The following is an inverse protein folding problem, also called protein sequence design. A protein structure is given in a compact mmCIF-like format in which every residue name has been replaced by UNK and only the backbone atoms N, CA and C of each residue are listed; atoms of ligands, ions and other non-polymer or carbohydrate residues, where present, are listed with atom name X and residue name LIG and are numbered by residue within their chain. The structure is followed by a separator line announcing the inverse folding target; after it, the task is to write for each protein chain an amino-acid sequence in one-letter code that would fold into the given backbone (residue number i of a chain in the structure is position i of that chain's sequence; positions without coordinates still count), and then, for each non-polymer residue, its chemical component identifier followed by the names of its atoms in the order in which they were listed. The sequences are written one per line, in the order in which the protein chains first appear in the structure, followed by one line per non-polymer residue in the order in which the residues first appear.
data_IF_973405895016
#
_entry.id   IF_973405895016
#
_cell.length_a   1.000
_cell.length_b   1.000
_cell.length_c   1.000
_cell.angle_alpha   90.00
_cell.angle_beta   90.00
_cell.angle_gamma   90.00
#
_symmetry.space_group_name_H-M   'P 1'
#
loop_
_entity.id
_entity.type
_entity.pdbx_description
1 polymer ?
#
# COMPACT_ATOMS: atom_id res chain seq x y z
N UNK A 1 -2.26 16.13 13.31
CA UNK A 1 -3.30 16.06 12.26
C UNK A 1 -2.77 15.03 11.03
N UNK A 2 -1.06 15.00 10.22
CA UNK A 2 -1.44 13.97 9.15
C UNK A 2 -1.51 12.94 9.75
N UNK A 3 -0.21 12.47 10.88
CA UNK A 3 -0.77 11.46 11.07
C UNK A 3 -2.19 10.72 11.73
N UNK A 4 -2.98 11.29 12.18
CA UNK A 4 -4.30 10.78 12.75
C UNK A 4 -5.23 10.23 11.41
N UNK A 5 -4.67 10.93 10.52
CA UNK A 5 -5.17 10.10 9.18
C UNK A 5 -4.21 9.28 8.58
N UNK A 6 -2.70 9.52 8.34
CA UNK A 6 -2.05 8.55 7.58
C UNK A 6 -2.23 6.83 8.67
N UNK A 7 -2.25 6.81 9.74
CA UNK A 7 -2.52 5.68 10.55
C UNK A 7 -4.02 5.00 10.11
N UNK A 8 -5.16 5.45 10.16
CA UNK A 8 -6.32 4.75 9.56
C UNK A 8 -6.20 4.30 7.93
N UNK A 9 -5.78 5.17 7.51
CA UNK A 9 -5.47 5.08 6.14
C UNK A 9 -4.28 3.82 5.95
N UNK A 10 -3.35 3.69 6.47
CA UNK A 10 -2.48 2.24 6.62
C UNK A 10 -3.31 1.12 6.95
N UNK A 11 -4.11 1.37 7.98
CA UNK A 11 -4.75 0.16 8.79
C UNK A 11 -5.91 -0.45 7.52
N UNK A 12 -5.95 0.53 6.59
CA UNK A 12 -7.71 0.56 5.88
C UNK A 12 -8.85 0.38 6.87
N UNK A 13 -9.56 0.61 8.34
CA UNK A 13 -10.22 0.71 8.60
C UNK A 13 -9.73 1.81 9.98
N UNK A 14 -11.44 2.01 10.44
CA UNK A 14 -11.30 2.89 11.75
C UNK A 14 -11.51 2.72 13.23
N UNK A 15 -10.69 2.08 13.94
CA UNK A 15 -11.18 1.72 15.36
C UNK A 15 -12.54 2.10 16.05
N UNK A 16 -13.08 1.69 17.23
CA UNK A 16 -13.99 2.26 17.42
C UNK A 16 -14.31 3.35 18.37
N UNK A 17 -13.03 3.74 18.55
CA UNK A 17 -12.68 4.39 19.38
C UNK A 17 -12.49 5.83 18.30
N UNK A 18 -11.72 5.45 16.97
CA UNK A 18 -11.51 7.02 16.38
C UNK A 18 -12.57 7.14 15.75
N UNK A 19 -13.95 6.26 15.71
CA UNK A 19 -15.70 6.25 15.03
C UNK A 19 -16.38 7.35 16.08
N UNK A 20 -16.12 7.13 17.31
CA UNK A 20 -17.06 7.41 18.27
C UNK A 20 -16.06 8.84 18.64
N UNK A 21 -14.95 9.30 18.38
CA UNK A 21 -14.27 10.55 18.67
C UNK A 21 -14.04 11.48 17.53
N UNK A 22 -15.23 11.33 16.59
CA UNK A 22 -15.51 12.37 15.89
C UNK A 22 -14.39 12.51 14.77
N UNK A 23 -13.86 11.03 14.11
CA UNK A 23 -12.74 11.57 13.23
C UNK A 23 -13.44 12.09 12.01
N UNK A 24 -14.32 11.70 11.34
CA UNK A 24 -15.02 11.93 10.16
C UNK A 24 -15.53 13.55 10.54
N UNK A 25 -16.05 14.12 11.64
CA UNK A 25 -16.44 15.36 12.24
C UNK A 25 -14.95 16.24 11.98
N UNK A 26 -13.64 15.77 12.18
CA UNK A 26 -11.90 16.41 12.21
C UNK A 26 -11.52 16.13 11.13
N UNK A 27 -11.98 15.40 10.07
CA UNK A 27 -11.90 15.43 8.29
C UNK A 27 -12.24 16.28 7.90
N UNK A 28 -13.63 16.53 8.25
CA UNK A 28 -14.83 17.46 7.80
C UNK A 28 -14.28 18.68 7.46
N UNK A 29 -13.35 19.27 8.84
CA UNK A 29 -12.80 20.23 8.54
C UNK A 29 -11.61 21.19 7.38
N UNK A 30 -11.18 19.55 6.94
CA UNK A 30 -10.30 19.98 5.23
C UNK A 30 -11.68 19.89 4.45
N UNK A 31 -12.10 20.54 4.22
CA UNK A 31 -13.28 21.24 3.22
C UNK A 31 -12.89 20.28 2.21
N UNK A 32 -11.71 20.08 1.36
CA UNK A 32 -11.13 19.71 0.19
C UNK A 32 -10.94 17.84 -0.06
N UNK A 33 -9.75 17.76 0.89
CA UNK A 33 -9.10 16.48 1.18
C UNK A 33 -10.51 15.37 2.09
N UNK A 34 -11.37 16.16 2.71
CA UNK A 34 -11.85 15.06 3.78
C UNK A 34 -13.49 14.17 2.68
N UNK A 35 -14.23 14.94 2.12
CA UNK A 35 -14.79 13.90 0.71
C UNK A 35 -13.89 12.57 0.28
N UNK A 36 -12.77 13.17 0.14
CA UNK A 36 -11.68 11.85 -0.98
C UNK A 36 -11.33 10.96 0.05
N UNK A 37 -10.89 11.44 1.66
CA UNK A 37 -10.49 10.55 2.90
C UNK A 37 -11.77 10.11 3.29
N UNK A 38 -13.11 10.20 3.12
CA UNK A 38 -14.18 9.31 3.34
C UNK A 38 -14.62 8.40 2.18
N UNK A 39 -14.62 8.56 0.93
CA UNK A 39 -14.71 7.96 0.15
C UNK A 39 -13.56 6.67 -0.28
N UNK A 40 -12.54 7.40 0.14
CA UNK A 40 -11.36 6.11 0.55
C UNK A 40 -11.21 5.16 1.55
N UNK A 41 -12.08 5.46 3.06
CA UNK A 41 -12.27 5.13 3.75
C UNK A 41 -13.46 4.04 3.45
N UNK A 42 -14.36 4.40 2.92
CA UNK A 42 -15.21 3.50 2.44
C UNK A 42 -15.38 2.72 1.05
N UNK A 43 -14.15 2.58 0.61
CA UNK A 43 -13.32 1.44 -0.28
C UNK A 43 -14.12 2.22 -1.55
N UNK A 44 -15.12 3.24 -2.20
CA UNK A 44 -14.91 3.72 -3.48
C UNK A 44 -13.81 4.62 -3.56
N UNK A 45 -12.96 3.84 -4.45
CA UNK A 45 -11.48 4.31 -4.77
C UNK A 45 -12.19 5.03 -6.39
N UNK A 46 -13.09 4.61 -6.74
CA UNK A 46 -13.73 5.60 -8.32
C UNK A 46 -14.12 6.60 -7.66
N UNK A 47 -15.12 6.97 -6.85
CA UNK A 47 -15.46 8.30 -6.24
C UNK A 47 -13.93 9.14 -6.11
N UNK A 48 -13.13 8.70 -5.32
CA UNK A 48 -11.69 9.22 -5.30
C UNK A 48 -11.47 9.82 -6.55
N UNK A 49 -10.86 9.10 -7.87
CA UNK A 49 -10.68 9.02 -9.02
C UNK A 49 -11.11 10.03 -10.13
N UNK A 50 -12.64 10.39 -9.58
CA UNK A 50 -13.50 11.36 -10.59
C UNK A 50 -13.91 12.08 -9.50
N UNK A 51 -13.23 12.58 -8.47
CA UNK A 51 -13.30 13.83 -7.73
C UNK A 51 -12.79 14.91 -8.80
N UNK A 52 -13.90 16.11 -8.43
CA UNK A 52 -13.07 17.51 -8.77
C UNK A 52 -11.86 17.79 -8.83
N UNK A 53 -11.39 17.73 -7.83
CA UNK A 53 -9.74 18.32 -7.44
C UNK A 53 -8.95 17.14 -8.12
N UNK A 54 -9.20 15.61 -8.12
CA UNK A 54 -8.31 14.84 -9.17
C UNK A 54 -8.37 14.40 -10.56
N UNK A 55 -9.72 15.31 -11.06
CA UNK A 55 -10.06 15.61 -12.54
C UNK A 55 -9.60 17.04 -12.79
N UNK A 56 -9.03 18.19 -12.03
CA UNK A 56 -8.29 19.31 -11.98
C UNK A 56 -6.82 19.23 -11.75
N UNK A 57 -6.60 18.34 -10.88
CA UNK A 57 -5.03 17.89 -10.85
C UNK A 57 -4.90 17.22 -12.12
N UNK A 58 -5.34 15.92 -12.54
CA UNK A 58 -4.90 15.75 -14.33
C UNK A 58 -5.19 16.24 -14.99
N UNK A 59 -5.95 17.27 -15.10
CA UNK A 59 -6.76 17.83 -16.31
C UNK A 59 -6.13 18.58 -17.74
N UNK A 60 -6.17 19.34 -18.44
CA UNK A 60 -5.92 20.30 -19.46
C UNK A 60 -5.68 21.21 -18.46
N UNK A 61 -4.28 21.96 -18.82
CA UNK A 61 -4.17 23.43 -18.68
C UNK A 61 -4.03 24.20 -19.84
N UNK A 62 -4.12 23.67 -21.11
CA UNK A 62 -3.74 23.97 -22.33
C UNK A 62 -2.26 23.85 -22.81
N UNK A 63 -1.20 23.23 -21.89
CA UNK A 63 -0.05 23.65 -22.28
C UNK A 63 0.75 21.58 -22.09
N UNK A 64 0.03 21.12 -22.97
CA UNK A 64 1.31 20.03 -23.51
C UNK A 64 2.12 20.37 -23.98
N UNK A 65 3.41 20.56 -24.05
CA UNK A 65 4.83 20.55 -24.52
C UNK A 65 4.35 19.60 -25.27
N UNK A 66 5.09 19.99 -26.64
CA UNK A 66 4.92 18.85 -28.20
C UNK A 66 6.33 17.90 -27.98
N UNK A 67 5.63 16.55 -27.51
CA UNK A 67 6.66 15.25 -27.43
C UNK A 67 6.85 15.35 -26.06
N UNK A 68 6.17 15.99 -24.76
CA UNK A 68 6.12 15.49 -23.86
C UNK A 68 6.03 13.71 -23.32
N UNK A 69 6.66 13.26 -22.39
CA UNK A 69 6.42 12.02 -22.14
C UNK A 69 5.32 11.33 -20.99
N UNK A 70 4.73 10.83 -20.78
CA UNK A 70 3.45 10.58 -20.00
C UNK A 70 3.80 10.62 -18.69
N UNK A 71 4.76 10.54 -17.84
CA UNK A 71 5.66 10.51 -16.85
C UNK A 71 5.77 11.80 -16.31
N UNK A 72 6.59 12.91 -17.61
CA UNK A 72 7.05 14.01 -17.61
C UNK A 72 5.78 15.00 -17.40
N UNK A 73 4.72 14.02 -17.82
CA UNK A 73 3.38 15.32 -17.83
C UNK A 73 2.86 15.39 -16.61
N UNK A 74 2.65 13.60 -16.07
CA UNK A 74 1.80 13.49 -14.45
C UNK A 74 2.65 13.87 -13.99
N UNK A 75 3.82 13.96 -13.50
CA UNK A 75 4.60 14.18 -12.52
C UNK A 75 5.26 15.93 -11.90
N UNK A 76 5.07 16.25 -13.80
CA UNK A 76 4.63 18.15 -13.61
C UNK A 76 3.27 18.37 -12.59
N UNK A 77 2.11 17.60 -13.04
CA UNK A 77 0.66 18.14 -12.77
C UNK A 77 0.99 18.10 -11.55
N UNK A 78 1.19 16.60 -10.99
CA UNK A 78 1.15 16.31 -9.52
C UNK A 78 2.20 17.75 -8.53
N UNK A 79 3.13 17.84 -8.95
CA UNK A 79 4.13 19.21 -8.54
C UNK A 79 3.63 20.23 -8.87
N UNK A 80 2.90 20.69 -9.70
CA UNK A 80 2.26 21.86 -10.18
C UNK A 80 0.86 22.15 -8.86
N UNK A 81 0.62 21.27 -8.41
CA UNK A 81 -0.76 21.08 -7.83
C UNK A 81 -0.05 21.35 -6.06
N UNK A 82 0.73 20.69 -6.45
CA UNK A 82 1.33 20.33 -4.38
C UNK A 82 2.10 21.63 -4.12
N UNK A 83 2.64 22.11 -4.85
CA UNK A 83 2.84 23.96 -5.13
C UNK A 83 2.82 25.00 -5.36
N UNK A 84 1.24 25.08 -5.58
CA UNK A 84 0.00 26.45 -5.86
C UNK A 84 -0.32 26.56 -5.29
N UNK A 85 0.03 26.67 -3.92
CA UNK A 85 -1.05 27.52 -3.20
C UNK A 85 0.00 28.30 -1.71
N UNK A 86 -0.31 29.46 -1.32
CA UNK A 86 0.67 30.64 -0.23
C UNK A 86 0.35 29.97 1.27
N UNK A 87 -0.33 29.28 1.42
CA UNK A 87 -0.86 28.84 3.10
C UNK A 87 -0.31 27.57 3.37
N UNK A 88 0.33 27.14 4.72
CA UNK A 88 0.54 26.06 5.01
C UNK A 88 -0.52 24.85 5.48
N UNK A 89 -1.62 25.29 5.57
CA UNK A 89 -2.96 24.27 5.96
C UNK A 89 -3.58 23.82 4.43
N UNK A 90 -3.57 25.15 3.68
CA UNK A 90 -3.57 24.21 2.36
C UNK A 90 -2.51 23.71 1.64
N UNK A 91 -1.46 23.63 2.24
CA UNK A 91 -0.28 22.55 1.49
C UNK A 91 -0.63 21.02 2.52
N UNK A 92 -1.20 21.05 3.56
CA UNK A 92 -1.10 19.76 4.05
C UNK A 92 -2.37 19.15 3.14
N UNK A 93 -3.58 19.94 2.90
CA UNK A 93 -4.87 19.31 2.49
C UNK A 93 -4.45 18.69 1.34
N UNK A 94 -2.94 19.65 0.55
CA UNK A 94 -2.85 19.17 -0.73
C UNK A 94 -2.32 17.63 -0.75
N UNK A 95 -1.39 17.67 -0.07
CA UNK A 95 -0.51 16.75 0.12
C UNK A 95 -1.24 15.56 0.52
N UNK A 96 -2.19 15.43 1.32
CA UNK A 96 -3.23 14.45 1.81
C UNK A 96 -4.30 14.13 0.59
N UNK A 97 -4.55 15.47 -0.12
CA UNK A 97 -5.28 14.64 -1.57
C UNK A 97 -4.50 13.54 -2.31
N UNK A 98 -3.09 14.28 -2.86
CA UNK A 98 -2.21 13.48 -3.49
C UNK A 98 -2.06 12.51 -2.82
N UNK A 99 -1.99 11.96 -1.41
CA UNK A 99 -1.73 10.52 -0.88
C UNK A 99 -2.98 9.74 -1.22
N UNK A 100 -4.38 10.20 -0.74
CA UNK A 100 -5.47 9.58 -1.38
C UNK A 100 -5.53 9.17 -2.58
N UNK A 101 -5.21 9.62 -3.26
CA UNK A 101 -4.93 9.86 -4.81
C UNK A 101 -4.34 8.30 -4.96
N UNK A 102 -2.98 8.75 -4.47
CA UNK A 102 -1.96 7.01 -4.76
C UNK A 102 -2.34 6.00 -4.18
N UNK A 103 -2.91 6.31 -2.89
CA UNK A 103 -3.51 5.11 -2.05
C UNK A 103 -4.60 4.35 -3.32
N UNK A 104 -5.65 5.29 -3.41
CA UNK A 104 -7.12 4.65 -4.12
C UNK A 104 -6.20 3.83 -5.50
N UNK A 105 -5.09 4.50 -6.34
CA UNK A 105 -4.58 3.89 -7.47
C UNK A 105 -4.42 2.66 -7.10
N UNK A 106 -3.67 2.42 -5.75
CA UNK A 106 -2.37 1.36 -5.52
C UNK A 106 -3.76 0.30 -5.46
N UNK A 107 -4.88 0.62 -4.19
CA UNK A 107 -6.03 -0.23 -4.03
C UNK A 107 -6.73 -0.86 -5.41
N UNK A 108 -7.27 -0.03 -6.26
CA UNK A 108 -7.69 -0.07 -7.50
C UNK A 108 -6.83 -0.64 -8.63
N UNK A 109 -5.83 -1.04 -8.60
CA UNK A 109 -4.86 -1.72 -9.41
C UNK A 109 -4.74 -3.18 -8.86
N UNK A 110 -4.68 -3.24 -7.65
CA UNK A 110 -4.71 -4.63 -6.84
C UNK A 110 -5.93 -5.31 -6.74
N UNK A 111 -7.21 -4.24 -7.26
CA UNK A 111 -8.62 -4.86 -7.26
C UNK A 111 -8.79 -5.32 -8.46
N UNK A 112 -8.19 -4.47 -9.38
CA UNK A 112 -8.37 -5.03 -11.04
C UNK A 112 -7.71 -6.07 -11.53
N UNK A 113 -6.63 -6.67 -10.44
CA UNK A 113 -5.44 -7.32 -11.07
C UNK A 113 -5.16 -8.87 -10.31
N UNK A 114 -5.84 -8.75 -9.12
CA UNK A 114 -5.56 -10.16 -7.87
C UNK A 114 -7.14 -9.92 -7.08
N UNK A 115 -7.87 -9.00 -6.56
CA UNK A 115 -9.02 -9.73 -5.83
C UNK A 115 -10.19 -9.40 -6.40
N UNK A 116 -10.28 -8.98 -7.57
CA UNK A 116 -11.53 -8.12 -8.21
C UNK A 116 -11.98 -7.70 -7.25
N UNK A 117 -14.07 -6.81 -7.68
CA UNK A 117 -14.32 -7.41 -9.29
C UNK A 117 -13.63 -6.26 -10.18
N UNK A 118 -13.82 -6.71 -11.47
CA UNK A 118 -13.04 -5.51 -12.59
C UNK A 118 -13.48 -4.11 -12.06
N UNK A 119 -12.47 -3.52 -12.39
CA UNK A 119 -12.59 -2.13 -12.69
C UNK A 119 -13.31 -1.14 -14.06
N UNK A 120 -14.27 -0.65 -14.32
CA UNK A 120 -15.07 -0.76 -15.14
C UNK A 120 -14.59 0.65 -16.03
N UNK A 121 -14.12 1.56 -15.09
CA UNK A 121 -13.73 3.04 -15.23
C UNK A 121 -12.96 3.05 -16.71
N UNK A 122 -12.94 3.78 -17.34
CA UNK A 122 -12.44 4.44 -18.35
C UNK A 122 -10.95 5.37 -18.06
N UNK A 123 -10.42 4.73 -16.98
CA UNK A 123 -9.49 5.55 -16.42
C UNK A 123 -8.57 6.53 -17.16
N UNK A 124 -8.14 5.82 -18.97
CA UNK A 124 -7.66 6.60 -19.68
C UNK A 124 -8.41 8.28 -20.10
N UNK A 125 -10.12 8.13 -19.73
CA UNK A 125 -10.38 9.45 -20.23
C UNK A 125 -9.98 10.32 -19.17
N UNK A 126 -9.09 10.34 -18.06
CA UNK A 126 -8.93 11.32 -17.08
C UNK A 126 -7.60 11.84 -17.52
N UNK A 127 -6.95 11.58 -18.10
CA UNK A 127 -5.71 12.31 -19.34
C UNK A 127 -6.30 13.17 -20.35
N UNK A 128 -5.58 14.22 -20.42
CA UNK A 128 -5.89 15.19 -21.68
C UNK A 128 -5.76 14.68 -22.94
N UNK A 129 -7.18 14.44 -24.03
CA UNK A 129 -7.18 14.17 -25.26
C UNK A 129 -5.40 14.35 -25.82
N UNK A 130 -5.29 15.60 -25.72
CA UNK A 130 -3.85 16.62 -26.81
C UNK A 130 -2.35 15.71 -26.32
N UNK A 131 -2.36 14.92 -24.84
CA UNK A 131 -1.67 13.95 -24.63
C UNK A 131 -1.84 12.70 -25.40
N UNK A 132 -3.28 11.71 -25.35
CA UNK A 132 -3.09 10.74 -25.68
C UNK A 132 -2.71 10.90 -27.51
N UNK A 133 -3.23 12.10 -27.74
CA UNK A 133 -3.01 12.27 -29.54
C UNK A 133 -1.10 12.33 -29.69
N UNK A 134 -0.68 13.07 -29.09
CA UNK A 134 0.56 13.32 -29.00
C UNK A 134 1.89 12.31 -28.94
N UNK A 135 1.61 10.73 -28.13
CA UNK A 135 1.93 9.97 -27.97
C UNK A 135 2.93 9.35 -29.24
N UNK A 136 4.18 8.35 -29.56
CA UNK A 136 4.57 8.38 -30.83
C UNK A 136 3.60 6.89 -30.98
N UNK A 137 3.72 6.03 -29.75
CA UNK A 137 3.28 4.57 -29.51
C UNK A 137 1.76 4.62 -29.19
N UNK A 138 0.91 3.86 -28.85
CA UNK A 138 -0.32 3.42 -28.53
C UNK A 138 0.26 3.80 -26.88
N UNK A 139 -1.61 4.43 -26.10
CA UNK A 139 -0.91 4.64 -24.70
C UNK A 139 -0.26 3.46 -23.51
N UNK A 140 -1.15 2.55 -23.97
CA UNK A 140 0.01 1.31 -23.28
C UNK A 140 1.13 1.04 -23.42
N UNK A 141 1.19 1.46 -24.56
CA UNK A 141 3.16 0.97 -25.19
C UNK A 141 3.99 1.73 -24.21
N UNK A 142 3.52 2.96 -24.22
CA UNK A 142 3.51 4.31 -23.46
C UNK A 142 4.03 4.04 -22.05
N UNK A 143 3.21 3.27 -21.62
CA UNK A 143 2.54 3.29 -20.18
C UNK A 143 3.80 2.14 -19.71
N UNK A 144 3.67 1.45 -20.04
CA UNK A 144 4.25 -0.46 -20.25
C UNK A 144 6.01 0.31 -20.53
N UNK A 145 6.63 0.88 -21.26
CA UNK A 145 7.78 1.25 -21.81
C UNK A 145 8.02 2.14 -20.30
N UNK A 146 7.24 3.07 -19.59
CA UNK A 146 7.64 3.46 -18.24
C UNK A 146 7.86 2.82 -17.10
N UNK A 147 6.92 1.99 -17.16
CA UNK A 147 6.51 1.00 -16.02
C UNK A 147 8.13 0.01 -16.05
N UNK A 148 8.71 0.13 -16.61
CA UNK A 148 10.38 -1.00 -17.43
C UNK A 148 11.04 -0.64 -16.64
N UNK A 149 11.81 -1.86 -15.74
CA UNK A 149 12.80 -1.23 -15.01
C UNK A 149 13.84 -2.70 -15.24
N UNK A 150 15.03 -2.09 -14.83
CA UNK A 150 16.61 -3.04 -15.33
C UNK A 150 16.52 -3.98 -16.36
N UNK A 151 15.57 -3.64 -17.67
CA UNK A 151 15.42 -4.16 -18.37
C UNK A 151 14.53 -5.13 -18.44
N UNK A 152 13.63 -5.37 -17.55
CA UNK A 152 12.52 -6.31 -17.37
C UNK A 152 11.31 -5.72 -17.79
N UNK A 153 10.53 -6.46 -18.79
CA UNK A 153 9.66 -5.83 -19.18
C UNK A 153 8.02 -6.48 -18.13
N UNK A 154 6.66 -5.51 -18.10
CA UNK A 154 5.39 -5.83 -17.65
C UNK A 154 4.83 -6.68 -17.72
N UNK A 155 4.46 -7.71 -17.37
CA UNK A 155 3.43 -8.26 -17.79
C UNK A 155 2.20 -7.85 -18.67
N UNK A 156 2.44 -8.91 -19.76
CA UNK A 156 1.64 -7.73 -21.04
C UNK A 156 -0.30 -7.73 -20.44
N UNK A 157 -0.89 -8.78 -19.40
CA UNK A 157 -2.03 -8.83 -19.05
C UNK A 157 -2.61 -7.77 -17.96
N UNK A 158 -1.47 -7.24 -17.90
CA UNK A 158 -1.87 -6.31 -16.58
C UNK A 158 -3.14 -5.30 -17.07
N UNK A 159 -4.44 -5.09 -16.34
CA UNK A 159 -5.78 -4.44 -16.45
C UNK A 159 -5.00 -3.28 -15.52
N UNK A 160 -5.11 -1.80 -16.59
CA UNK A 160 -5.08 -0.72 -15.45
C UNK A 160 -3.99 -0.33 -15.16
N UNK A 161 -2.62 -0.47 -16.12
CA UNK A 161 -1.39 -0.13 -15.77
C UNK A 161 -1.00 0.92 -15.52
N UNK A 162 -1.64 2.49 -16.18
CA UNK A 162 -1.87 3.62 -15.24
C UNK A 162 -1.95 3.51 -14.26
N UNK A 163 -2.76 3.26 -13.33
CA UNK A 163 -2.92 3.15 -11.96
C UNK A 163 -1.69 3.21 -11.49
N UNK A 164 -1.32 2.29 -11.06
CA UNK A 164 0.07 2.02 -10.71
C UNK A 164 1.39 2.84 -11.43
N UNK A 165 1.26 3.46 -12.73
CA UNK A 165 2.28 4.62 -13.15
C UNK A 165 2.10 5.88 -12.51
N UNK A 166 1.01 6.26 -11.77
CA UNK A 166 0.42 7.38 -11.50
C UNK A 166 0.90 7.52 -9.78
N UNK A 167 0.54 6.15 -9.29
CA UNK A 167 1.22 5.93 -8.06
C UNK A 167 2.86 5.99 -7.71
N UNK A 168 2.89 5.21 -8.48
CA UNK A 168 4.91 5.18 -8.61
C UNK A 168 5.32 6.84 -8.66
N UNK A 169 4.83 7.79 -9.82
CA UNK A 169 5.39 9.04 -10.13
C UNK A 169 5.04 9.65 -9.12
N UNK A 170 3.67 9.65 -8.04
CA UNK A 170 3.30 10.20 -6.58
C UNK A 170 4.52 10.14 -5.61
N UNK A 171 4.50 8.48 -5.20
CA UNK A 171 5.43 8.05 -3.91
C UNK A 171 6.56 7.93 -4.33
N UNK A 172 7.45 8.10 -5.53
CA UNK A 172 8.98 8.24 -5.67
C UNK A 172 9.38 8.96 -5.91
N UNK A 173 8.57 9.98 -6.86
CA UNK A 173 9.00 10.90 -7.59
C UNK A 173 8.79 12.45 -6.86
N UNK A 174 7.14 12.46 -6.39
CA UNK A 174 6.95 13.68 -5.86
C UNK A 174 7.35 13.45 -3.97
N UNK A 175 7.42 11.99 -3.79
CA UNK A 175 7.58 12.03 -2.58
C UNK A 175 8.28 13.01 -1.73
N UNK A 176 9.15 14.02 -1.99
CA UNK A 176 9.69 14.64 -1.84
C UNK A 176 9.74 16.35 -1.54
N UNK A 177 8.25 16.45 -1.67
CA UNK A 177 7.56 17.55 -1.67
C UNK A 177 6.14 17.30 -1.12
N UNK A 178 6.19 16.22 -0.16
CA UNK A 178 5.27 15.83 1.00
C UNK A 178 5.83 15.27 2.08
N UNK A 179 6.97 16.49 2.77
CA UNK A 179 6.97 16.53 3.89
C UNK A 179 6.42 16.33 5.43
N UNK A 180 5.74 16.77 4.96
CA UNK A 180 4.13 16.61 6.42
C UNK A 180 3.97 15.14 6.55
N UNK A 181 3.86 14.11 5.67
CA UNK A 181 3.33 12.62 5.83
C UNK A 181 4.53 11.76 5.85
N UNK A 182 4.33 11.91 7.27
CA UNK A 182 5.73 10.90 8.19
C UNK A 182 5.28 9.42 7.68
N UNK A 183 4.30 8.65 7.35
CA UNK A 183 4.52 7.19 6.96
C UNK A 183 4.42 6.79 5.34
N UNK A 184 3.74 8.17 4.55
CA UNK A 184 4.16 7.77 3.17
C UNK A 184 5.07 7.36 2.87
N UNK A 185 6.18 6.69 3.08
CA UNK A 185 7.11 5.65 2.66
C UNK A 185 6.33 4.31 2.83
N UNK A 186 5.88 3.86 3.63
CA UNK A 186 5.29 2.45 4.17
C UNK A 186 3.79 2.55 2.52
N UNK A 187 3.26 3.32 2.24
CA UNK A 187 2.90 3.48 0.58
C UNK A 187 3.91 3.07 -0.43
N UNK A 188 4.68 3.61 -0.51
CA UNK A 188 5.74 3.24 -0.98
C UNK A 188 6.37 1.73 -0.90
N UNK A 189 6.46 1.13 -0.08
CA UNK A 189 6.64 -0.48 -0.03
C UNK A 189 5.36 -1.23 -0.37
N UNK A 190 4.50 -0.64 -0.18
CA UNK A 190 3.15 -0.83 -0.79
C UNK A 190 2.91 -1.27 -2.38
N UNK A 191 3.62 -0.11 -3.15
CA UNK A 191 3.53 0.17 -4.01
C UNK A 191 4.65 -0.71 -5.21
N UNK A 192 6.20 -0.84 -4.25
CA UNK A 192 7.07 -1.82 -4.91
C UNK A 192 6.90 -3.05 -4.86
N UNK A 193 5.96 -3.46 -3.75
CA UNK A 193 5.43 -4.77 -3.87
C UNK A 193 4.80 -5.07 -5.03
N UNK A 194 3.81 -3.97 -5.61
CA UNK A 194 3.03 -4.86 -5.96
C UNK A 194 3.78 -4.17 -7.70
N UNK A 195 4.37 -3.25 -7.78
CA UNK A 195 5.66 -2.94 -8.83
C UNK A 195 6.39 -4.56 -9.56
N UNK A 196 6.73 -5.08 -8.46
CA UNK A 196 7.76 -6.33 -8.55
C UNK A 196 6.69 -7.60 -8.76
N UNK A 197 5.69 -7.65 -8.92
CA UNK A 197 4.76 -8.82 -9.19
C UNK A 197 4.46 -8.74 -10.37
N UNK A 198 4.30 -7.47 -10.84
CA UNK A 198 4.14 -7.63 -12.86
C UNK A 198 5.64 -7.51 -13.33
N UNK A 199 6.76 -7.73 -12.76
CA UNK A 199 7.73 -7.80 -13.56
C UNK A 199 8.28 -8.99 -13.99
N UNK A 200 8.94 -9.67 -15.04
CA UNK A 200 9.61 -10.70 -15.32
C UNK A 200 10.53 -11.39 -14.01
N UNK A 201 11.28 -10.54 -13.61
CA UNK A 201 12.10 -10.98 -12.92
C UNK A 201 12.28 -9.83 -11.52
N UNK A 202 13.36 -10.22 -10.89
CA UNK A 202 13.54 -9.24 -9.77
C UNK A 202 14.67 -7.66 -10.10
N UNK A 203 14.38 -7.07 -9.76
CA UNK A 203 14.40 -5.56 -10.02
C UNK A 203 15.42 -4.96 -8.72
N UNK A 204 16.83 -5.03 -8.70
CA UNK A 204 17.72 -4.66 -7.96
C UNK A 204 17.28 -3.18 -7.25
N UNK A 205 16.76 -2.34 -8.71
CA UNK A 205 16.99 -0.89 -8.52
C UNK A 205 15.32 -0.70 -7.23
N UNK A 206 14.21 -1.79 -7.40
CA UNK A 206 13.39 -1.44 -6.95
C UNK A 206 13.58 -2.22 -5.25
N UNK A 207 14.49 -2.90 -5.35
CA UNK A 207 15.28 -3.55 -3.80
C UNK A 207 15.79 -2.27 -2.92
N UNK A 208 16.49 -1.49 -4.16
CA UNK A 208 17.04 0.26 -3.49
C UNK A 208 16.35 0.88 -2.79
N UNK A 209 14.97 0.68 -3.85
CA UNK A 209 13.73 1.81 -3.21
C UNK A 209 13.52 1.68 -1.66
N UNK A 210 13.06 0.14 -1.52
CA UNK A 210 12.54 -1.04 -0.59
C UNK A 210 13.08 -0.66 0.71
N UNK A 211 14.57 -0.86 0.63
CA UNK A 211 15.54 -0.34 1.67
C UNK A 211 15.53 0.63 2.14
N UNK A 212 15.58 1.74 1.42
CA UNK A 212 15.35 3.14 1.74
C UNK A 212 14.03 3.19 2.46
N UNK A 213 12.84 2.93 1.90
CA UNK A 213 11.44 3.25 2.10
C UNK A 213 11.22 2.64 3.79
N UNK A 214 12.09 1.01 4.27
CA UNK A 214 11.75 0.46 5.50
C UNK A 214 12.49 1.37 6.47
N UNK A 215 13.44 1.92 5.70
CA UNK A 215 14.85 3.06 6.76
C UNK A 215 13.99 4.22 7.60
N UNK A 216 12.97 4.73 6.97
CA UNK A 216 12.40 6.07 6.45
C UNK A 216 11.78 5.61 7.50
N UNK A 217 10.90 4.33 7.68
CA UNK A 217 9.05 3.82 8.32
C UNK A 217 9.98 3.74 9.75
N UNK A 218 11.38 2.80 9.81
CA UNK A 218 11.79 2.44 10.79
C UNK A 218 12.52 3.49 11.73
N UNK A 219 12.80 4.54 11.31
CA UNK A 219 12.89 5.73 12.20
C UNK A 219 12.08 6.98 12.43
N UNK A 220 10.30 6.35 12.55
CA UNK A 220 9.13 6.45 13.14
C UNK A 220 8.94 5.34 13.97
N UNK A 221 9.92 5.36 15.01
CA UNK A 221 9.49 4.19 15.81
C UNK A 221 8.56 4.70 16.95
N UNK A 222 8.75 5.78 17.16
CA UNK A 222 7.82 6.24 18.48
C UNK A 222 5.71 6.14 18.01
N UNK A 223 5.81 6.23 16.64
CA UNK A 223 4.30 6.24 16.21
C UNK A 223 3.78 4.89 15.88
N UNK A 224 4.66 3.73 15.74
CA UNK A 224 4.66 2.46 15.35
C UNK A 224 4.59 1.79 17.26
N UNK A 225 5.53 2.34 18.06
CA UNK A 225 5.44 1.77 19.69
C UNK A 225 4.05 1.73 19.92
N UNK A 226 3.16 2.84 19.78
CA UNK A 226 1.83 3.32 20.01
C UNK A 226 1.06 2.39 19.38
N UNK A 227 1.23 2.10 17.97
CA UNK A 227 -0.06 1.33 17.67
C UNK A 227 0.94 -0.24 17.12
N UNK A 228 0.68 -1.08 18.43
CA UNK A 228 0.94 -2.62 18.09
C UNK A 228 0.83 -3.22 17.35
N UNK A 229 -0.11 -3.49 16.72
CA UNK A 229 -0.89 -4.14 15.62
C UNK A 229 -0.14 -3.98 14.32
N UNK A 230 -0.03 -2.63 14.41
CA UNK A 230 0.23 -1.74 12.86
C UNK A 230 1.66 -1.73 13.08
N UNK A 231 2.40 -1.84 13.63
CA UNK A 231 3.97 -2.44 14.06
C UNK A 231 4.14 -3.83 13.20
N UNK A 232 3.92 -4.75 14.33
CA UNK A 232 3.62 -6.00 13.38
C UNK A 232 3.47 -6.46 12.09
N UNK A 233 1.75 -5.36 11.43
CA UNK A 233 2.42 -5.57 10.14
C UNK A 233 2.76 -4.81 9.37
N UNK A 234 3.45 -3.79 9.97
CA UNK A 234 4.92 -3.31 9.03
C UNK A 234 6.06 -4.27 9.03
N UNK A 235 6.16 -5.04 9.94
CA UNK A 235 7.41 -6.09 9.92
C UNK A 235 6.76 -7.43 9.32
N UNK A 236 6.16 -7.87 9.41
CA UNK A 236 5.34 -8.73 8.00
C UNK A 236 5.38 -8.45 6.72
N UNK A 237 5.16 -6.76 6.28
CA UNK A 237 5.63 -6.44 5.08
C UNK A 237 6.70 -6.39 4.80
N UNK A 238 7.72 -6.08 5.89
CA UNK A 238 9.45 -5.90 5.36
C UNK A 238 9.43 -7.52 5.20
N UNK A 239 9.05 -8.04 6.07
CA UNK A 239 9.59 -10.07 5.87
C UNK A 239 8.80 -10.50 4.78
N UNK A 240 7.95 -10.18 4.10
CA UNK A 240 7.58 -10.77 2.66
C UNK A 240 8.73 -9.96 1.26
N UNK A 241 8.10 -8.53 1.71
CA UNK A 241 9.46 -8.04 0.60
C UNK A 241 11.04 -8.18 0.80
N UNK A 242 11.64 -8.83 1.51
CA UNK A 242 12.93 -9.32 2.05
C UNK A 242 13.10 -10.61 1.52
N UNK A 243 12.18 -11.70 1.61
CA UNK A 243 11.96 -12.60 1.12
C UNK A 243 11.69 -13.07 -0.54
N UNK A 244 10.83 -12.16 -1.14
CA UNK A 244 10.88 -11.74 -2.22
C UNK A 244 12.64 -11.47 -3.25
N UNK A 245 13.31 -10.82 -2.40
CA UNK A 245 14.56 -10.83 -3.17
C UNK A 245 15.62 -11.91 -2.41
N UNK A 246 15.38 -12.83 -1.52
CA UNK A 246 15.81 -13.82 -0.64
C UNK A 246 16.70 -13.15 0.16
N UNK A 247 17.03 -11.84 0.75
CA UNK A 247 17.63 -11.36 2.10
C UNK A 247 17.05 -11.89 3.21
N UNK A 248 17.37 -13.41 3.39
CA UNK A 248 16.86 -13.93 4.52
C UNK A 248 17.41 -13.89 5.87
N UNK A 249 18.47 -13.54 5.89
CA UNK A 249 18.84 -12.39 7.40
C UNK A 249 18.12 -11.53 7.52
N UNK A 250 17.67 -10.14 7.07
CA UNK A 250 16.67 -9.65 7.33
C UNK A 250 15.67 -9.74 7.67
N UNK A 251 14.68 -10.58 6.59
CA UNK A 251 13.47 -11.37 7.23
C UNK A 251 13.69 -11.75 7.90
N UNK A 252 14.62 -12.61 9.27
CA UNK A 252 14.31 -13.02 10.44
C UNK A 252 14.48 -12.13 11.08
N UNK A 253 15.80 -11.10 11.20
CA UNK A 253 15.18 -9.88 12.32
C UNK A 253 13.66 -9.45 11.93
N UNK A 254 13.35 -9.23 10.88
CA UNK A 254 11.97 -8.37 11.07
C UNK A 254 10.90 -10.02 11.44
N UNK A 255 10.93 -10.76 11.22
CA UNK A 255 10.20 -12.37 11.99
C UNK A 255 10.42 -12.18 13.48
N UNK A 256 11.38 -11.88 13.98
CA UNK A 256 11.72 -11.80 15.19
C UNK A 256 11.47 -10.54 16.26
N UNK A 257 11.59 -9.15 15.45
CA UNK A 257 11.00 -8.48 16.22
C UNK A 257 9.20 -8.46 16.10
N UNK A 258 8.64 -8.70 14.91
CA UNK A 258 7.03 -8.96 15.35
C UNK A 258 6.55 -10.15 15.97
N UNK A 259 7.69 -11.50 16.33
CA UNK A 259 6.98 -12.29 17.18
C UNK A 259 7.23 -11.75 19.05
N UNK A 260 8.68 -10.87 19.34
CA UNK A 260 8.44 -10.15 20.22
C UNK A 260 7.34 -9.14 20.16
N UNK A 261 7.02 -8.18 19.48
CA UNK A 261 5.23 -7.13 19.58
C UNK A 261 4.16 -8.05 19.73
N UNK A 262 4.06 -9.13 19.19
CA UNK A 262 3.24 -9.92 18.81
C UNK A 262 2.79 -10.68 20.40
N UNK A 263 4.12 -10.94 20.78
CA UNK A 263 4.11 -11.65 22.39
C UNK A 263 3.49 -13.27 21.67
N UNK A 264 3.62 -13.40 20.61
CA UNK A 264 4.05 -14.63 20.27
C UNK A 264 5.04 -15.91 20.48
N UNK A 265 5.18 -16.81 21.36
CA UNK A 265 6.24 -18.27 21.34
C UNK A 265 5.74 -18.98 20.17
N UNK A 266 6.72 -19.01 19.23
CA UNK A 266 6.50 -19.88 18.12
C UNK A 266 7.76 -20.82 17.63
N UNK A 267 7.57 -22.12 18.13
CA UNK A 267 8.79 -23.37 17.60
C UNK A 267 8.14 -24.23 17.40
N UNK A 268 8.81 -24.86 15.85
CA UNK A 268 8.80 -25.82 15.43
C UNK A 268 9.05 -27.01 15.85
N UNK A 269 8.08 -27.57 15.89
CA UNK A 269 8.28 -29.19 16.45
C UNK A 269 8.12 -29.95 15.47
N UNK A 270 8.22 -31.64 16.10
CA UNK A 270 7.13 -32.51 15.43
C UNK A 270 6.55 -33.09 16.96
N UNK A 271 5.26 -33.90 15.95
CA UNK A 271 4.02 -34.44 16.39
C UNK A 271 3.70 -35.73 15.84
N UNK A 272 3.24 -36.66 16.40
CA UNK A 272 3.29 -37.82 15.68
C UNK A 272 1.67 -37.46 15.11
N UNK A 273 1.13 -37.87 13.87
CA UNK A 273 -0.36 -37.15 12.81
C UNK A 273 -0.29 -38.18 11.91
N UNK A 274 -2.16 -38.34 11.50
CA UNK A 274 -2.47 -38.86 10.71
C UNK A 274 -2.69 -37.94 9.12
N UNK A 275 -2.84 -38.42 8.48
CA UNK A 275 -3.09 -37.23 7.20
C UNK A 275 -4.15 -37.88 6.77
N UNK A 276 -4.03 -38.95 6.59
CA UNK A 276 -5.33 -39.62 5.62
C UNK A 276 -6.65 -40.68 7.24
N UNK A 277 -7.82 -40.28 6.85
CA UNK A 277 -8.78 -40.94 7.08
C UNK A 277 -8.42 -42.89 7.90
N UNK A 278 -8.16 -43.32 7.12
CA UNK A 278 -7.47 -44.59 7.33
C UNK A 278 -6.36 -45.33 7.42
N UNK A 279 -4.99 -44.31 7.40
CA UNK A 279 -4.08 -44.25 8.27
C UNK A 279 -3.83 -45.30 9.60
N UNK A 280 -3.38 -46.34 9.59
CA UNK A 280 -3.10 -47.14 10.60
C UNK A 280 -2.62 -46.53 11.79
N UNK A 281 -1.29 -46.24 11.20
CA UNK A 281 -0.10 -45.96 12.24
C UNK A 281 0.22 -44.52 12.04
N UNK A 282 0.61 -43.39 13.02
CA UNK A 282 0.62 -42.26 12.94
C UNK A 282 2.47 -42.35 12.78
N UNK A 283 2.99 -40.78 11.82
CA UNK A 283 3.74 -40.62 11.23
C UNK A 283 4.36 -39.17 11.96
N UNK A 284 5.60 -39.26 12.22
CA UNK A 284 6.03 -38.12 12.40
C UNK A 284 5.62 -36.71 11.20
N UNK A 285 5.16 -36.01 11.83
CA UNK A 285 5.39 -34.66 11.20
C UNK A 285 5.26 -33.11 12.00
N UNK A 286 5.91 -32.61 11.32
CA UNK A 286 6.18 -31.02 11.65
C UNK A 286 5.17 -30.43 11.67
N UNK A 287 5.17 -29.97 13.09
CA UNK A 287 4.06 -28.74 13.43
C UNK A 287 4.91 -27.57 13.90
N UNK A 288 4.09 -26.29 13.83
CA UNK A 288 3.96 -25.13 14.58
C UNK A 288 3.65 -24.76 16.13
N UNK A 289 4.02 -25.14 17.10
CA UNK A 289 3.31 -24.93 18.50
C UNK A 289 3.88 -23.89 18.82
N UNK A 290 2.54 -22.98 18.75
CA UNK A 290 2.51 -21.06 19.21
C UNK A 290 1.58 -21.06 20.69
N UNK A 291 2.49 -20.38 21.50
CA UNK A 291 2.07 -20.11 22.55
C UNK A 291 1.99 -18.81 22.87
N UNK A 292 0.84 -18.49 23.37
CA UNK A 292 0.86 -16.85 23.91
C UNK A 292 1.83 -16.61 25.19
N UNK A 293 2.03 -15.43 25.55
CA UNK A 293 2.73 -15.04 27.00
C UNK A 293 0.70 -15.17 27.58
N UNK A 294 0.89 -15.46 28.70
CA UNK A 294 -0.63 -15.45 29.88
C UNK A 294 -0.71 -14.17 30.31
N UNK A 295 -1.88 -13.36 29.83
CA UNK A 295 -2.12 -11.45 29.85
C UNK A 295 -2.00 -10.57 28.90
N UNK A 296 -1.60 -10.96 27.80
CA UNK A 296 -1.25 -10.16 26.93
C UNK A 296 -1.80 -9.71 25.90
N UNK A 297 -2.95 -10.97 25.48
CA UNK A 297 -4.16 -10.57 24.49
C UNK A 297 -5.60 -10.32 24.76
N UNK A 298 -5.78 -9.75 25.44
CA UNK A 298 -7.04 -9.18 25.50
C UNK A 298 -7.46 -7.90 24.20
N UNK A 299 -6.74 -8.06 23.31
CA UNK A 299 -7.15 -7.68 21.92
C UNK A 299 -8.26 -7.87 21.24
N UNK A 300 -9.38 -6.80 21.23
CA UNK A 300 -10.69 -7.29 20.61
C UNK A 300 -10.74 -7.95 19.34
N UNK A 301 -9.77 -8.14 18.53
CA UNK A 301 -9.79 -8.52 17.30
C UNK A 301 -8.90 -9.94 16.75
N UNK A 302 -8.94 -10.61 18.36
CA UNK A 302 -8.03 -12.11 18.77
C UNK A 302 -9.28 -13.28 18.51
N UNK A 303 -9.23 -13.49 17.21
CA UNK A 303 -10.73 -14.89 17.17
C UNK A 303 -10.36 -16.02 18.01
N UNK A 304 -11.28 -16.00 19.02
CA UNK A 304 -11.54 -16.69 20.03
C UNK A 304 -11.00 -18.76 19.71
N UNK A 305 -10.08 -19.06 20.53
CA UNK A 305 -9.59 -19.99 20.10
C UNK A 305 -10.27 -21.10 20.13
N UNK A 306 -10.15 -22.13 18.95
CA UNK A 306 -11.25 -23.46 18.78
C UNK A 306 -10.73 -24.11 19.64
N UNK A 307 -11.82 -24.63 20.09
CA UNK A 307 -12.15 -25.20 21.57
C UNK A 307 -11.26 -26.42 21.25
N UNK A 308 -10.86 -27.12 22.43
CA UNK A 308 -9.95 -28.24 22.52
C UNK A 308 -10.15 -29.31 22.43
N UNK A 309 -11.88 -29.43 22.50
CA UNK A 309 -12.70 -30.48 22.03
C UNK A 309 -12.86 -30.88 20.75
N UNK A 310 -12.87 -29.51 19.90
CA UNK A 310 -12.67 -29.67 18.36
C UNK A 310 -11.37 -29.79 17.90
N UNK A 311 -10.31 -29.92 18.37
CA UNK A 311 -8.68 -30.25 18.12
C UNK A 311 -8.87 -31.99 17.83
N UNK A 312 -8.14 -32.19 16.73
CA UNK A 312 -7.94 -33.78 17.23
C UNK A 312 -6.92 -34.40 18.23
N UNK A 313 -7.58 -35.24 18.63
CA UNK A 313 -7.75 -35.97 20.02
C UNK A 313 -5.78 -36.60 19.42
N UNK A 314 -4.84 -35.69 20.67
CA UNK A 314 -3.54 -36.53 20.23
C UNK A 314 -3.41 -37.62 21.03
#
# INVERSE_FOLDING_TARGET
MPLDVEIPVLRGFLTASEETSGWKQRVYGTADAGSLLESLMEGDFEAVLLSPQVLDLLGEDGNCNEGEDIEAYLERRVLLYLTGGTNDDDKTNRELTVMALAVACLQMFAQSNWTGPPVSTHINDLLPPALLSSQPKTLVDAIHSSLLLDGESVYTLVANPLLLLLAGIILTRCSSKMDSLELLPWWTLRYINLHQQILEAFSPQLLKLAQSAMEKVLKRQSVLSEHGNLAIQFHLECVYMNLTYYEYQSAKEHINKAQELSGLNINLTGALGKRTRFQQNDLAQLILDVKTKPGQIDGEASPMPTPQDCLPKV
#
